data_IF_427628125664
#
_entry.id   IF_427628125664
#
_cell.length_a   1.000
_cell.length_b   1.000
_cell.length_c   1.000
_cell.angle_alpha   90.00
_cell.angle_beta   90.00
_cell.angle_gamma   90.00
#
_symmetry.space_group_name_H-M   'P 1'
#
loop_
_entity.id
_entity.type
_entity.pdbx_description
1 polymer ?
#
# COMPACT_ATOMS: atom_id res chain seq x y z
N UNK A 1 46.57 52.00 30.23
CA UNK A 1 46.81 50.53 30.05
C UNK A 1 46.10 50.54 28.56
N UNK A 2 47.33 50.67 27.50
CA UNK A 2 46.71 49.93 26.45
C UNK A 2 45.53 50.01 25.81
N UNK A 3 45.73 50.86 24.53
CA UNK A 3 44.84 50.44 22.95
C UNK A 3 45.17 49.40 22.16
N UNK A 4 44.30 48.30 21.53
CA UNK A 4 43.91 47.70 20.32
C UNK A 4 42.86 47.55 19.87
N UNK A 5 42.56 46.99 18.90
CA UNK A 5 43.06 47.62 17.87
C UNK A 5 41.77 46.92 16.57
N UNK A 6 42.03 47.89 15.77
CA UNK A 6 40.83 47.32 14.27
C UNK A 6 41.63 46.69 13.66
N UNK A 7 40.68 45.18 13.26
CA UNK A 7 41.11 44.20 12.21
C UNK A 7 39.79 43.99 11.36
N UNK A 8 40.10 44.86 10.29
CA UNK A 8 40.15 44.62 9.02
C UNK A 8 39.57 43.04 8.61
N UNK A 9 38.44 42.93 8.22
CA UNK A 9 38.00 41.76 7.61
C UNK A 9 38.22 42.24 5.89
N UNK A 10 38.79 41.49 5.16
CA UNK A 10 39.28 41.79 3.79
C UNK A 10 37.73 41.37 2.73
N UNK A 11 37.51 42.60 2.06
CA UNK A 11 36.51 42.47 0.85
C UNK A 11 37.34 41.81 -0.11
N UNK A 12 37.43 40.69 -0.52
CA UNK A 12 37.89 40.04 -1.83
C UNK A 12 36.65 38.70 -1.95
N UNK A 13 36.31 38.40 -3.04
CA UNK A 13 36.43 38.48 -4.76
C UNK A 13 35.74 37.09 -4.85
N UNK A 14 34.34 37.12 -5.76
CA UNK A 14 33.75 36.23 -6.30
C UNK A 14 34.98 36.02 -7.42
N UNK A 15 35.10 34.60 -8.00
CA UNK A 15 35.03 34.07 -9.33
C UNK A 15 34.20 32.99 -8.92
N UNK A 16 33.16 33.16 -10.40
CA UNK A 16 32.06 32.10 -10.67
C UNK A 16 32.85 31.11 -11.06
N UNK A 17 32.38 29.97 -10.26
CA UNK A 17 32.72 28.74 -10.43
C UNK A 17 31.63 28.22 -11.10
N UNK A 18 31.71 28.29 -12.46
CA UNK A 18 30.70 27.49 -13.35
C UNK A 18 30.89 25.99 -13.36
N UNK A 19 29.42 25.37 -12.80
CA UNK A 19 29.75 24.35 -13.03
C UNK A 19 29.12 23.40 -14.00
N UNK A 20 30.32 22.61 -14.66
CA UNK A 20 29.76 22.16 -16.03
C UNK A 20 28.04 21.64 -16.38
N UNK A 21 27.60 21.99 -16.72
CA UNK A 21 26.23 21.31 -17.21
C UNK A 21 26.60 19.74 -18.19
N UNK A 22 26.68 18.94 -17.27
CA UNK A 22 26.64 17.75 -17.70
C UNK A 22 24.95 18.05 -18.21
N UNK A 23 24.76 17.74 -19.61
CA UNK A 23 24.34 17.60 -20.42
C UNK A 23 24.62 15.85 -20.04
N UNK A 24 24.29 14.99 -19.65
CA UNK A 24 24.17 13.73 -19.99
C UNK A 24 23.32 13.04 -19.03
N UNK A 25 22.63 12.11 -20.03
CA UNK A 25 21.12 11.08 -19.42
C UNK A 25 20.17 12.10 -19.10
N UNK A 26 19.56 12.14 -20.07
CA UNK A 26 17.44 12.35 -19.06
C UNK A 26 17.17 10.46 -18.79
N UNK A 27 17.98 10.64 -17.08
CA UNK A 27 17.23 9.71 -16.28
C UNK A 27 15.74 9.48 -16.81
N UNK A 28 15.25 8.54 -17.61
CA UNK A 28 13.99 7.88 -17.64
C UNK A 28 13.52 8.20 -16.14
N UNK A 29 12.45 9.08 -15.89
CA UNK A 29 11.90 8.84 -14.95
C UNK A 29 11.83 7.49 -14.37
N UNK A 30 12.10 6.96 -13.44
CA UNK A 30 11.11 5.48 -12.92
C UNK A 30 9.50 5.60 -13.59
N UNK A 31 9.42 4.46 -14.76
CA UNK A 31 8.03 4.91 -15.03
C UNK A 31 7.57 4.41 -13.78
N UNK A 32 6.55 5.63 -13.55
CA UNK A 32 5.16 5.39 -12.26
C UNK A 32 4.51 3.97 -12.44
N UNK A 33 4.49 3.46 -11.04
CA UNK A 33 3.57 2.20 -10.63
C UNK A 33 2.28 2.39 -11.58
N UNK A 34 1.54 3.18 -11.15
CA UNK A 34 0.44 4.12 -12.01
C UNK A 34 0.20 3.55 -13.53
N UNK A 35 1.55 4.36 -14.00
CA UNK A 35 1.98 4.20 -15.58
C UNK A 35 1.23 2.63 -16.27
N UNK A 36 2.26 1.73 -15.41
CA UNK A 36 2.65 0.89 -16.17
C UNK A 36 1.25 0.19 -15.82
N UNK A 37 0.33 -0.17 -14.73
CA UNK A 37 -0.59 -0.56 -14.49
C UNK A 37 -1.66 -0.41 -15.44
N UNK A 38 -1.61 1.44 -15.77
CA UNK A 38 -2.86 1.89 -16.56
C UNK A 38 -2.32 1.49 -18.11
N UNK A 39 -0.84 1.35 -18.42
CA UNK A 39 -1.15 0.65 -20.13
C UNK A 39 -1.34 -0.67 -19.90
N UNK A 40 -0.99 -1.78 -18.60
CA UNK A 40 -1.48 -2.71 -18.86
C UNK A 40 -2.96 -3.01 -18.71
N UNK A 41 -3.90 -2.09 -18.27
CA UNK A 41 -5.58 -2.16 -17.75
C UNK A 41 -6.26 -1.22 -19.62
N UNK A 42 -5.04 -0.94 -20.16
CA UNK A 42 -5.84 -0.31 -21.49
C UNK A 42 -6.15 -1.18 -22.31
N UNK A 43 -5.72 -2.93 -22.32
CA UNK A 43 -7.02 -4.01 -23.22
C UNK A 43 -7.47 -4.63 -22.34
N UNK A 44 -8.32 -5.05 -22.58
CA UNK A 44 -10.18 -5.68 -21.86
C UNK A 44 -8.91 -6.88 -20.95
N UNK A 45 -8.45 -7.62 -21.65
CA UNK A 45 -7.79 -8.83 -20.33
C UNK A 45 -6.96 -8.21 -19.71
N UNK A 46 -6.13 -6.97 -19.55
CA UNK A 46 -5.07 -6.42 -18.65
C UNK A 46 -6.54 -5.94 -17.62
N UNK A 47 -7.40 -5.04 -18.09
CA UNK A 47 -8.31 -4.53 -16.90
C UNK A 47 -9.22 -5.94 -16.20
N UNK A 48 -9.47 -6.97 -17.18
CA UNK A 48 -10.20 -7.47 -16.12
C UNK A 48 -9.40 -8.68 -15.20
N UNK A 49 -8.32 -8.63 -15.41
CA UNK A 49 -6.95 -8.93 -14.49
C UNK A 49 -6.35 -8.21 -13.75
N UNK A 50 -6.44 -6.87 -14.09
CA UNK A 50 -6.46 -5.71 -12.40
C UNK A 50 -7.24 -6.15 -11.62
N UNK A 51 -8.86 -5.98 -12.12
CA UNK A 51 -10.39 -6.36 -11.14
C UNK A 51 -10.00 -7.56 -10.87
N UNK A 52 -9.66 -8.85 -11.55
CA UNK A 52 -9.37 -10.24 -10.54
C UNK A 52 -8.34 -9.79 -9.09
N UNK A 53 -7.63 -8.92 -10.00
CA UNK A 53 -6.47 -9.03 -7.99
C UNK A 53 -6.62 -8.23 -7.20
N UNK A 54 -7.79 -7.48 -7.80
CA UNK A 54 -8.40 -6.74 -6.48
C UNK A 54 -9.33 -7.17 -5.82
N UNK A 55 -10.10 -8.15 -6.39
CA UNK A 55 -11.02 -8.61 -5.50
C UNK A 55 -10.19 -9.79 -5.09
N UNK A 56 -9.57 -10.54 -5.90
CA UNK A 56 -8.73 -11.69 -4.99
C UNK A 56 -7.46 -11.48 -3.85
N UNK A 57 -7.25 -9.73 -3.62
CA UNK A 57 -6.18 -9.18 -2.67
C UNK A 57 -7.28 -9.16 -1.49
N UNK A 58 -8.82 -8.50 -1.81
CA UNK A 58 -9.63 -8.12 -0.31
C UNK A 58 -10.15 -9.41 -0.13
N UNK A 59 -10.21 -10.72 -0.81
CA UNK A 59 -10.77 -11.55 0.16
C UNK A 59 -9.74 -12.67 0.60
N UNK A 60 -8.58 -12.62 0.30
CA UNK A 60 -7.51 -12.94 1.10
C UNK A 60 -7.15 -12.20 2.26
N UNK A 61 -7.16 -10.92 2.07
CA UNK A 61 -7.09 -9.82 3.45
C UNK A 61 -8.31 -10.59 4.08
N UNK A 62 -9.44 -11.05 4.03
CA UNK A 62 -10.75 -10.92 4.52
C UNK A 62 -10.30 -12.36 5.36
N UNK A 63 -10.22 -13.18 4.45
CA UNK A 63 -10.02 -14.69 4.74
C UNK A 63 -8.96 -14.89 5.86
N UNK A 64 -7.89 -14.67 5.52
CA UNK A 64 -6.46 -14.67 6.48
C UNK A 64 -6.53 -13.60 7.60
N UNK A 65 -7.01 -12.41 7.61
CA UNK A 65 -6.47 -11.56 8.54
C UNK A 65 -7.55 -11.00 9.63
N UNK A 66 -8.75 -10.60 8.76
CA UNK A 66 -9.88 -10.01 9.11
C UNK A 66 -10.51 -11.15 10.19
N UNK A 67 -10.83 -12.11 9.37
CA UNK A 67 -12.23 -13.46 9.86
C UNK A 67 -11.39 -14.01 10.97
N UNK A 68 -9.99 -14.91 11.48
CA UNK A 68 -9.59 -15.55 12.82
C UNK A 68 -9.92 -14.18 14.14
N UNK A 69 -9.72 -12.49 13.61
CA UNK A 69 -10.10 -11.86 14.60
C UNK A 69 -11.17 -11.71 15.39
N UNK A 70 -12.37 -12.00 14.59
CA UNK A 70 -13.20 -11.72 14.65
C UNK A 70 -13.96 -13.60 15.36
N UNK A 71 -13.31 -13.97 14.64
CA UNK A 71 -13.59 -15.70 15.43
C UNK A 71 -12.97 -15.58 16.92
N UNK A 72 -11.67 -15.08 16.95
CA UNK A 72 -11.51 -15.06 18.32
C UNK A 72 -12.12 -14.34 19.61
N UNK A 73 -12.80 -13.22 18.71
CA UNK A 73 -13.57 -11.90 19.54
C UNK A 73 -14.91 -12.84 20.01
N UNK A 74 -15.22 -13.72 19.46
CA UNK A 74 -16.91 -14.74 19.09
C UNK A 74 -16.44 -15.73 20.69
N UNK A 75 -15.07 -16.19 20.46
CA UNK A 75 -14.59 -17.20 21.32
C UNK A 75 -14.42 -16.71 22.71
N UNK A 76 -13.98 -15.61 23.03
CA UNK A 76 -13.51 -15.01 24.18
C UNK A 76 -14.76 -13.97 24.91
N UNK A 77 -15.90 -14.30 24.27
CA UNK A 77 -17.46 -13.57 24.79
C UNK A 77 -17.86 -14.48 25.94
N UNK A 78 -17.58 -14.14 27.31
CA UNK A 78 -17.63 -14.78 28.51
C UNK A 78 -18.35 -14.14 29.18
N UNK A 79 -19.85 -13.52 28.36
CA UNK A 79 -20.94 -13.18 28.97
C UNK A 79 -21.92 -14.09 29.56
N UNK A 80 -22.13 -13.68 30.66
CA UNK A 80 -22.84 -14.09 31.79
C UNK A 80 -24.46 -14.46 31.23
N UNK A 81 -25.24 -15.85 31.60
CA UNK A 81 -26.68 -16.07 31.59
C UNK A 81 -27.41 -15.21 31.78
N UNK A 82 -28.31 -14.15 30.95
CA UNK A 82 -29.10 -15.22 29.82
C UNK A 82 -27.85 -14.56 28.52
N UNK A 83 -26.81 -13.73 28.68
CA UNK A 83 -26.59 -13.23 27.50
C UNK A 83 -24.86 -13.73 26.75
N UNK A 84 -25.12 -14.95 27.25
CA UNK A 84 -23.84 -15.87 26.81
C UNK A 84 -23.72 -15.97 25.55
N UNK A 85 -22.89 -16.79 24.53
CA UNK A 85 -23.11 -17.22 23.60
C UNK A 85 -24.05 -18.00 23.22
N UNK A 86 -25.20 -17.83 22.28
CA UNK A 86 -26.32 -19.01 22.23
C UNK A 86 -26.00 -20.01 20.80
N UNK A 87 -26.82 -21.36 20.82
CA UNK A 87 -25.87 -22.29 20.07
C UNK A 87 -26.67 -21.60 18.66
N UNK A 88 -27.27 -20.78 18.43
CA UNK A 88 -27.52 -20.20 17.20
C UNK A 88 -26.00 -19.19 16.73
N UNK A 89 -26.00 -18.44 17.71
CA UNK A 89 -24.32 -17.75 17.32
C UNK A 89 -23.03 -18.60 17.15
N UNK A 90 -22.95 -19.76 17.33
CA UNK A 90 -22.40 -20.48 17.60
C UNK A 90 -22.15 -21.17 15.67
N UNK A 91 -23.08 -21.54 15.41
CA UNK A 91 -23.76 -22.12 13.55
C UNK A 91 -23.63 -20.88 12.79
N UNK A 92 -23.58 -19.69 13.39
CA UNK A 92 -24.62 -18.66 12.07
C UNK A 92 -23.00 -17.60 12.71
N UNK A 93 -22.39 -17.35 13.74
CA UNK A 93 -21.00 -16.76 13.63
C UNK A 93 -20.02 -16.34 12.58
N UNK A 94 -19.59 -18.34 12.12
CA UNK A 94 -18.84 -18.11 11.01
C UNK A 94 -19.02 -17.26 9.68
N UNK A 95 -20.32 -17.65 9.56
CA UNK A 95 -20.93 -16.69 8.17
C UNK A 95 -21.63 -15.23 8.37
N UNK A 96 -21.66 -14.85 9.71
CA UNK A 96 -22.23 -13.26 10.03
C UNK A 96 -20.22 -12.95 10.12
N UNK A 97 -19.20 -13.30 10.33
CA UNK A 97 -17.58 -12.98 10.30
C UNK A 97 -17.58 -12.84 8.89
N UNK A 98 -17.52 -14.00 8.01
CA UNK A 98 -17.20 -13.62 6.25
C UNK A 98 -17.87 -12.41 5.87
N UNK A 99 -18.94 -12.54 6.22
CA UNK A 99 -19.83 -10.82 6.32
C UNK A 99 -18.98 -9.65 6.08
N UNK A 100 -18.86 -9.90 7.77
CA UNK A 100 -18.08 -8.59 8.05
C UNK A 100 -16.56 -8.64 7.81
N UNK A 101 -16.03 -9.57 7.47
CA UNK A 101 -15.04 -9.56 6.95
C UNK A 101 -14.79 -8.85 5.69
N UNK A 102 -15.63 -9.35 4.80
CA UNK A 102 -15.55 -9.29 3.28
C UNK A 102 -16.14 -7.07 3.55
N UNK A 103 -16.81 -6.68 3.88
CA UNK A 103 -17.27 -4.79 4.40
C UNK A 103 -15.98 -4.49 5.25
N UNK A 104 -15.22 -4.79 5.90
CA UNK A 104 -14.18 -4.50 6.44
C UNK A 104 -12.99 -4.17 5.52
N UNK A 105 -12.68 -5.43 4.46
CA UNK A 105 -11.86 -5.75 3.88
C UNK A 105 -11.95 -4.47 2.51
N UNK A 106 -12.91 -3.50 2.43
CA UNK A 106 -12.84 -2.80 1.32
C UNK A 106 -11.39 -1.80 1.16
N UNK A 107 -11.31 -1.55 0.85
CA UNK A 107 -10.19 -0.27 0.11
C UNK A 107 -9.82 0.74 0.72
N UNK A 108 -11.15 1.52 0.80
CA UNK A 108 -11.39 2.86 1.83
C UNK A 108 -10.87 2.60 3.36
N UNK A 109 -11.22 1.47 4.09
CA UNK A 109 -11.05 1.00 5.16
C UNK A 109 -9.99 0.63 5.76
N UNK A 110 -9.28 -0.12 4.99
CA UNK A 110 -7.88 -1.28 5.20
C UNK A 110 -6.53 -0.96 4.47
N UNK A 111 -6.23 -0.02 4.97
CA UNK A 111 -4.68 0.15 3.79
C UNK A 111 -3.75 -1.09 3.26
N UNK A 112 -3.77 -2.16 4.31
CA UNK A 112 -3.18 -3.22 3.89
C UNK A 112 -3.61 -4.06 2.70
N UNK A 113 -5.11 -3.80 2.16
CA UNK A 113 -5.59 -4.34 0.98
C UNK A 113 -4.79 -3.52 -0.18
N UNK A 114 -4.51 -2.31 -0.44
CA UNK A 114 -3.88 -1.48 -0.81
C UNK A 114 -2.75 -2.05 -1.31
N UNK A 115 -2.18 -2.36 0.16
CA UNK A 115 -0.35 -2.79 -0.24
C UNK A 115 -0.28 -4.44 -1.13
N UNK A 116 -1.12 -5.22 -0.32
CA UNK A 116 -1.05 -6.87 -0.87
C UNK A 116 -1.74 -6.62 -2.73
N UNK A 117 -2.82 -5.37 -2.75
CA UNK A 117 -2.90 -5.38 -4.35
C UNK A 117 -1.65 -4.90 -5.20
N UNK A 118 -1.10 -3.68 -4.27
CA UNK A 118 -0.03 -3.39 -5.14
C UNK A 118 1.33 -4.35 -5.67
N UNK A 119 1.62 -5.02 -4.39
CA UNK A 119 2.25 -6.07 -4.17
C UNK A 119 2.04 -7.27 -5.50
N UNK A 120 0.50 -8.15 -5.52
CA UNK A 120 0.56 -9.03 -6.80
C UNK A 120 0.11 -8.00 -8.20
N UNK A 121 -0.02 -7.46 -8.14
CA UNK A 121 -0.16 -6.41 -9.90
C UNK A 121 1.63 -6.24 -9.71
N UNK A 122 2.08 -5.93 -8.94
CA UNK A 122 3.73 -6.09 -9.58
C UNK A 122 4.26 -7.03 -10.07
N UNK A 123 3.69 -8.29 -9.37
CA UNK A 123 4.15 -9.61 -9.73
C UNK A 123 3.69 -10.02 -11.24
N UNK A 124 2.71 -9.42 -11.57
CA UNK A 124 1.87 -10.05 -12.91
C UNK A 124 2.49 -9.22 -14.21
N UNK A 125 2.53 -7.72 -13.65
CA UNK A 125 2.28 -6.91 -14.78
C UNK A 125 3.66 -6.96 -15.78
N UNK A 126 5.19 -7.43 -14.83
CA UNK A 126 6.32 -7.61 -15.47
C UNK A 126 6.26 -8.91 -16.01
N UNK A 127 5.44 -10.23 -15.59
CA UNK A 127 5.25 -11.12 -16.12
C UNK A 127 4.92 -11.51 -17.83
N UNK A 128 3.92 -10.59 -18.36
CA UNK A 128 3.24 -10.46 -19.00
C UNK A 128 4.15 -9.57 -20.28
N UNK A 129 4.70 -8.69 -19.84
CA UNK A 129 6.45 -8.29 -20.90
C UNK A 129 7.09 -9.50 -21.42
N UNK A 130 7.26 -10.49 -20.27
CA UNK A 130 8.35 -11.37 -20.39
C UNK A 130 7.87 -12.82 -21.73
N UNK A 131 6.45 -12.48 -22.13
CA UNK A 131 5.68 -13.84 -22.59
C UNK A 131 4.87 -12.91 -24.08
N UNK A 132 4.95 -11.75 -24.24
CA UNK A 132 4.58 -11.15 -25.35
C UNK A 132 5.62 -10.76 -26.25
#
# INVERSE_FOLDING_TARGET
>A
MISMNSAEFPLFGAPSTELPSVTEGASRAPESFADMVARFSSTEKGQQQVETIREESRKLVAEAFITPILAKIRENNQAAAPFGTTDAEKRFGPIYDRAVADSMSRPDRFPMVESVERYMLRRIVPQSEVMA
#
